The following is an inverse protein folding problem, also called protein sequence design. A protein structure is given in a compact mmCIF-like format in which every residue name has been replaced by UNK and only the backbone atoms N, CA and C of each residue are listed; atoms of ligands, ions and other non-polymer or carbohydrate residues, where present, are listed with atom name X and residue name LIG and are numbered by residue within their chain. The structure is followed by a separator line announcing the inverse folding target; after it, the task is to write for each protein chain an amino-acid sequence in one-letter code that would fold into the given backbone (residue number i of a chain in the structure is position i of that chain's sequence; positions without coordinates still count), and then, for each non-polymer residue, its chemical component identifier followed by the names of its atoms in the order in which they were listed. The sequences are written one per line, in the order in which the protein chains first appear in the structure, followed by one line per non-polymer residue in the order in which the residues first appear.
data_IF_418966294202
#
_entry.id   IF_418966294202
#
_cell.length_a   1.000
_cell.length_b   1.000
_cell.length_c   1.000
_cell.angle_alpha   90.00
_cell.angle_beta   90.00
_cell.angle_gamma   90.00
#
_symmetry.space_group_name_H-M   'P 1'
#
loop_
_entity.id
_entity.type
_entity.pdbx_description
1 polymer ?
#
# COMPACT_ATOMS: atom_id res chain seq x y z
N UNK A 1 -13.48 -12.33 26.89
CA UNK A 1 -13.88 -11.39 26.54
C UNK A 1 -13.22 -10.23 25.81
N UNK A 2 -11.80 -9.57 26.34
CA UNK A 2 -11.30 -8.17 25.53
C UNK A 2 -11.12 -8.89 23.97
N UNK A 3 -10.60 -9.04 23.91
CA UNK A 3 -10.26 -9.75 22.27
C UNK A 3 -11.51 -9.52 21.39
N UNK A 4 -13.07 -10.13 21.91
CA UNK A 4 -13.75 -10.22 21.54
C UNK A 4 -14.31 -9.01 21.06
N UNK A 5 -14.19 -7.72 22.02
CA UNK A 5 -14.76 -6.54 22.31
C UNK A 5 -14.17 -6.04 21.10
N UNK A 6 -12.43 -5.93 21.57
CA UNK A 6 -11.40 -5.19 20.03
C UNK A 6 -11.91 -4.88 18.89
N UNK A 7 -11.92 -6.80 18.45
CA UNK A 7 -12.15 -7.41 17.48
C UNK A 7 -13.83 -6.58 16.75
N UNK A 8 -14.80 -6.11 17.75
CA UNK A 8 -16.03 -5.68 17.43
C UNK A 8 -15.78 -4.29 17.23
N UNK A 9 -15.30 -3.20 17.88
CA UNK A 9 -14.71 -1.87 17.61
C UNK A 9 -13.56 -1.84 16.46
N UNK A 10 -12.77 -2.70 16.22
CA UNK A 10 -11.82 -2.78 14.81
C UNK A 10 -12.62 -3.18 13.58
N UNK A 11 -13.53 -3.91 13.32
CA UNK A 11 -14.58 -4.73 12.47
C UNK A 11 -15.70 -3.87 12.13
N UNK A 12 -16.58 -3.31 12.80
CA UNK A 12 -17.67 -2.55 12.86
C UNK A 12 -17.26 -1.36 12.49
N UNK A 13 -17.97 -0.55 11.98
CA UNK A 13 -18.24 0.72 11.89
C UNK A 13 -18.40 2.07 12.78
N UNK A 14 -18.82 1.30 13.77
CA UNK A 14 -18.48 2.63 15.02
C UNK A 14 -18.21 1.73 16.68
N UNK A 15 -17.82 2.90 17.16
CA UNK A 15 -17.63 2.36 18.66
C UNK A 15 -19.50 1.75 19.22
N UNK A 16 -20.02 2.54 18.55
CA UNK A 16 -21.88 2.79 18.67
C UNK A 16 -22.08 1.06 18.38
N UNK A 17 -22.56 1.41 17.40
CA UNK A 17 -22.33 -0.31 16.58
C UNK A 17 -22.30 -1.41 17.15
N UNK A 18 -20.27 -1.46 17.34
CA UNK A 18 -19.90 -2.43 17.99
C UNK A 18 -20.16 -2.84 19.60
N UNK A 19 -20.52 -1.61 20.46
CA UNK A 19 -20.79 -1.86 21.52
C UNK A 19 -21.98 -2.49 21.78
N UNK A 20 -23.19 -1.84 21.04
CA UNK A 20 -24.50 -2.86 21.06
C UNK A 20 -24.06 -3.87 20.42
N UNK A 21 -23.39 -4.51 19.62
CA UNK A 21 -23.10 -5.53 18.70
C UNK A 21 -22.54 -7.07 19.98
N UNK A 22 -21.65 -6.55 20.50
CA UNK A 22 -21.08 -6.95 21.39
C UNK A 22 -22.05 -7.42 22.64
N UNK A 23 -22.67 -6.41 22.70
CA UNK A 23 -23.45 -6.80 24.56
C UNK A 23 -24.67 -7.59 24.00
N UNK A 24 -25.17 -7.88 22.27
CA UNK A 24 -26.22 -8.94 21.95
C UNK A 24 -25.80 -10.08 22.01
N UNK A 25 -24.28 -9.79 21.55
CA UNK A 25 -24.01 -11.13 21.49
C UNK A 25 -23.90 -11.92 22.81
N UNK A 26 -23.36 -11.39 23.63
CA UNK A 26 -22.36 -11.86 24.93
C UNK A 26 -23.29 -11.94 26.04
N UNK A 27 -24.01 -11.32 26.29
CA UNK A 27 -25.47 -10.46 27.34
C UNK A 27 -25.12 -9.98 28.61
N UNK A 28 -23.70 -9.06 28.12
CA UNK A 28 -22.49 -8.50 28.87
C UNK A 28 -22.35 -6.93 28.30
N UNK A 29 -22.97 -5.92 29.29
CA UNK A 29 -23.25 -5.07 28.61
C UNK A 29 -21.87 -4.06 28.55
N UNK A 30 -21.65 -3.60 27.41
CA UNK A 30 -20.15 -2.81 26.65
C UNK A 30 -20.92 -1.27 26.41
N UNK A 31 -20.27 -0.31 27.03
CA UNK A 31 -20.98 1.46 26.63
C UNK A 31 -19.97 1.72 25.76
N UNK A 32 -20.17 2.65 24.71
CA UNK A 32 -19.10 3.21 23.56
C UNK A 32 -18.19 3.33 23.72
N UNK A 33 -18.20 4.34 25.13
CA UNK A 33 -16.67 4.94 25.90
C UNK A 33 -15.73 3.59 26.21
N UNK A 34 -16.68 2.93 26.85
CA UNK A 34 -15.80 1.43 27.60
C UNK A 34 -14.62 1.34 26.23
N UNK A 35 -15.37 0.83 25.25
CA UNK A 35 -14.72 -0.09 24.17
C UNK A 35 -13.98 0.87 23.66
N UNK A 36 -14.00 2.24 23.48
CA UNK A 36 -13.53 3.27 23.11
C UNK A 36 -12.15 3.22 23.73
N UNK A 37 -12.42 3.32 25.30
CA UNK A 37 -10.97 3.28 25.99
C UNK A 37 -10.61 2.39 26.07
N UNK A 38 -10.54 0.64 25.60
CA UNK A 38 -9.94 -0.87 25.76
C UNK A 38 -9.21 -0.26 24.34
N UNK A 39 -10.50 -0.13 22.89
CA UNK A 39 -9.42 0.24 21.68
C UNK A 39 -7.96 1.29 21.84
N UNK A 40 -8.13 2.32 22.31
CA UNK A 40 -7.17 2.83 22.97
C UNK A 40 -5.66 2.29 23.36
N UNK A 41 -6.06 1.69 24.90
CA UNK A 41 -5.53 1.25 25.81
C UNK A 41 -4.60 0.32 24.85
N UNK A 42 -5.17 -0.89 24.31
CA UNK A 42 -4.55 -2.30 23.91
C UNK A 42 -3.98 -1.63 22.64
N UNK A 43 -4.63 -0.77 21.50
CA UNK A 43 -4.03 -0.24 20.75
C UNK A 43 -2.77 0.58 21.00
N UNK A 44 -2.85 1.49 21.72
CA UNK A 44 -1.19 2.00 22.18
C UNK A 44 -0.54 1.06 22.64
N UNK A 45 -0.34 0.14 23.46
CA UNK A 45 0.48 -1.06 23.93
C UNK A 45 1.11 -1.55 22.99
N UNK A 46 0.27 -2.05 22.04
CA UNK A 46 0.37 -2.42 20.48
C UNK A 46 1.55 -1.56 19.72
N UNK A 47 1.39 -0.39 19.62
CA UNK A 47 1.89 1.06 18.95
C UNK A 47 3.42 0.75 19.40
N UNK A 48 3.19 0.88 20.97
CA UNK A 48 4.55 0.70 21.60
C UNK A 48 5.51 -0.01 21.22
N UNK A 49 5.09 -1.69 21.12
CA UNK A 49 5.88 -2.91 20.77
C UNK A 49 5.81 -2.97 19.33
N UNK A 50 5.59 -2.26 18.68
CA UNK A 50 5.87 -2.48 17.35
C UNK A 50 7.18 -1.50 17.09
N UNK A 51 6.71 -0.07 17.62
CA UNK A 51 7.70 1.24 17.36
C UNK A 51 9.26 0.82 18.31
N UNK A 52 9.26 -0.45 19.12
CA UNK A 52 10.41 -1.19 19.81
C UNK A 52 10.82 -1.70 18.86
N UNK A 53 9.84 -2.81 18.71
CA UNK A 53 10.67 -4.21 17.37
C UNK A 53 11.34 -3.23 15.88
N UNK A 54 10.59 -2.44 15.72
CA UNK A 54 10.91 -1.57 14.27
C UNK A 54 12.23 -0.60 14.79
N UNK A 55 12.71 -0.29 15.96
CA UNK A 55 13.73 0.79 16.43
C UNK A 55 14.99 -0.67 16.73
N UNK A 56 14.94 -2.00 17.14
CA UNK A 56 15.46 -2.78 17.74
C UNK A 56 16.49 -3.42 15.82
N UNK A 57 15.42 -3.18 15.41
CA UNK A 57 15.84 -4.17 13.98
C UNK A 57 16.94 -2.95 12.65
N UNK A 58 16.92 -1.86 12.92
CA UNK A 58 17.86 -0.65 12.92
C UNK A 58 18.75 -0.68 13.59
N UNK A 59 18.56 -0.87 15.09
CA UNK A 59 20.25 -0.44 15.56
C UNK A 59 20.97 -1.63 15.67
N UNK A 60 20.57 -2.46 14.65
CA UNK A 60 21.63 -3.95 15.25
C UNK A 60 23.20 -3.45 15.02
N UNK A 61 24.27 -3.77 15.80
CA UNK A 61 25.74 -3.50 15.53
C UNK A 61 26.13 -4.42 14.16
N UNK A 62 27.28 -4.52 13.31
CA UNK A 62 27.43 -4.75 12.51
C UNK A 62 27.78 -6.66 13.19
N UNK A 63 28.20 -6.95 14.49
CA UNK A 63 28.85 -8.02 15.15
C UNK A 63 28.16 -8.98 14.96
N UNK A 64 26.59 -8.00 15.58
CA UNK A 64 24.82 -8.89 15.65
C UNK A 64 24.10 -9.12 14.58
N UNK A 65 24.83 -8.38 13.20
CA UNK A 65 23.83 -8.50 11.48
C UNK A 65 23.94 -9.95 11.60
N UNK A 66 24.92 -10.74 11.38
CA UNK A 66 24.73 -12.08 11.27
C UNK A 66 23.71 -12.94 12.26
N UNK A 67 23.79 -12.36 12.88
CA UNK A 67 23.17 -13.21 14.28
C UNK A 67 21.44 -12.72 13.82
N UNK A 68 21.35 -11.58 13.68
CA UNK A 68 19.65 -10.98 13.12
C UNK A 68 19.23 -12.04 11.40
N UNK A 69 20.07 -11.62 10.57
CA UNK A 69 20.20 -12.38 9.58
C UNK A 69 19.75 -13.82 9.68
N UNK A 70 20.08 -14.88 10.77
CA UNK A 70 19.61 -15.97 11.26
C UNK A 70 18.39 -16.30 11.54
N UNK A 71 17.86 -14.98 12.30
CA UNK A 71 16.67 -15.05 12.93
C UNK A 71 15.71 -14.34 11.84
N UNK A 72 15.62 -14.29 10.74
CA UNK A 72 14.63 -13.95 9.87
C UNK A 72 14.67 -14.69 9.66
N UNK A 73 12.69 -15.02 8.72
CA UNK A 73 12.40 -16.21 8.96
C UNK A 73 12.69 -16.81 7.36
N UNK A 74 12.43 -17.82 6.29
CA UNK A 74 12.61 -17.89 5.14
C UNK A 74 11.01 -17.32 4.58
N UNK A 75 10.87 -16.41 3.61
CA UNK A 75 10.00 -15.95 2.97
C UNK A 75 8.79 -17.06 2.15
N UNK A 76 7.30 -16.40 2.41
CA UNK A 76 6.62 -17.13 2.15
C UNK A 76 6.77 -17.54 0.62
N UNK A 77 7.66 -17.01 -0.32
CA UNK A 77 8.05 -17.55 -1.75
C UNK A 77 9.17 -16.94 -2.26
N UNK A 78 9.50 -17.70 -3.38
CA UNK A 78 10.71 -17.35 -4.00
C UNK A 78 10.89 -15.63 -4.35
N UNK A 79 9.69 -15.20 -4.95
CA UNK A 79 9.35 -14.05 -5.47
C UNK A 79 8.57 -13.62 -4.37
N UNK A 80 8.67 -11.84 -3.34
CA UNK A 80 8.08 -11.09 -2.38
C UNK A 80 7.62 -9.68 -3.02
N UNK A 81 6.53 -9.41 -3.23
CA UNK A 81 6.18 -7.97 -3.10
C UNK A 81 6.01 -7.27 -2.10
N UNK A 82 6.73 -5.65 -2.45
CA UNK A 82 6.37 -4.81 -0.84
C UNK A 82 5.48 -3.46 -1.65
N UNK A 83 4.61 -3.00 -0.91
CA UNK A 83 3.96 -1.96 -1.72
C UNK A 83 3.55 -0.62 -0.38
N UNK A 84 3.29 0.59 -0.80
CA UNK A 84 3.26 1.96 0.34
C UNK A 84 2.17 2.18 -0.28
N UNK A 85 1.67 3.50 0.00
CA UNK A 85 0.85 4.26 -0.60
C UNK A 85 0.21 5.08 1.00
N UNK A 86 0.02 6.20 0.49
CA UNK A 86 -0.80 7.35 1.67
C UNK A 86 -1.93 7.45 1.64
N UNK A 87 -3.14 7.91 2.55
CA UNK A 87 -3.89 8.39 2.61
C UNK A 87 -4.86 8.85 3.98
N UNK A 88 -5.40 9.97 3.13
CA UNK A 88 -5.54 11.41 4.07
C UNK A 88 -6.71 10.86 5.27
N UNK A 89 -6.38 11.30 6.29
CA UNK A 89 -7.50 10.97 7.66
C UNK A 89 -8.20 12.55 8.04
N UNK A 90 -9.18 12.47 8.52
CA UNK A 90 -9.50 13.62 9.64
C UNK A 90 -8.64 14.23 10.68
N UNK A 91 -7.97 14.03 11.50
CA UNK A 91 -7.72 14.37 12.62
C UNK A 91 -8.61 15.66 13.47
N UNK A 92 -8.88 16.08 14.91
CA UNK A 92 -9.71 17.08 15.57
C UNK A 92 -8.74 18.17 15.83
N UNK A 93 -8.03 17.85 15.83
CA UNK A 93 -7.20 19.48 15.95
C UNK A 93 -6.22 19.79 14.88
N UNK A 94 -5.91 18.23 13.91
CA UNK A 94 -4.62 18.91 13.22
C UNK A 94 -5.18 18.64 11.19
N UNK A 95 -6.44 18.77 11.32
CA UNK A 95 -7.27 18.98 10.35
C UNK A 95 -6.65 17.67 9.21
N UNK A 96 -6.74 17.73 8.12
CA UNK A 96 -6.40 16.39 7.21
C UNK A 96 -5.00 15.95 7.22
N UNK A 97 -4.60 14.59 7.69
CA UNK A 97 -3.33 14.00 8.04
C UNK A 97 -3.11 12.63 7.18
N UNK A 98 -1.70 12.93 6.81
CA UNK A 98 -1.85 11.25 5.98
C UNK A 98 -1.61 10.10 6.70
N UNK A 99 -1.85 9.02 6.22
CA UNK A 99 -1.55 7.83 6.92
C UNK A 99 -0.37 7.17 6.42
N UNK A 100 0.23 6.68 6.32
CA UNK A 100 1.19 5.68 5.42
C UNK A 100 0.88 4.30 6.11
N UNK A 101 0.56 3.79 4.99
CA UNK A 101 0.19 2.25 5.05
C UNK A 101 1.71 0.87 4.00
N UNK A 102 1.60 0.13 4.34
CA UNK A 102 2.23 -0.77 3.38
C UNK A 102 1.82 -1.96 3.42
N UNK A 103 1.75 -2.56 2.54
CA UNK A 103 1.40 -4.64 2.37
C UNK A 103 2.86 -4.80 1.72
N UNK A 104 3.14 -6.47 2.26
CA UNK A 104 4.21 -7.20 2.06
C UNK A 104 3.20 -8.76 1.82
N UNK A 105 3.52 -9.14 0.73
CA UNK A 105 2.85 -10.27 0.13
C UNK A 105 3.66 -11.69 -0.67
N UNK A 106 3.40 -12.29 -0.80
CA UNK A 106 3.93 -13.62 -1.60
C UNK A 106 3.45 -13.11 -2.99
N UNK A 107 4.44 -13.34 -4.03
CA UNK A 107 3.85 -13.52 -5.38
C UNK A 107 4.13 -14.90 -5.59
N UNK A 108 2.85 -15.87 -6.13
CA UNK A 108 2.59 -16.79 -6.40
C UNK A 108 2.45 -17.19 -8.09
N UNK A 109 2.24 -17.79 -8.80
CA UNK A 109 2.19 -17.44 -9.87
C UNK A 109 1.65 -19.08 -10.39
N UNK A 110 -0.30 -19.01 -11.01
CA UNK A 110 -0.55 -19.65 -11.51
C UNK A 110 -0.92 -20.48 -13.02
N UNK A 111 -1.14 -21.05 -13.11
CA UNK A 111 -1.03 -21.53 -14.59
C UNK A 111 -2.70 -21.77 -15.53
N UNK A 112 -2.88 -20.54 -15.35
CA UNK A 112 -4.42 -20.19 -16.19
C UNK A 112 -4.51 -21.67 -16.80
N UNK A 113 -5.88 -22.12 -17.21
CA UNK A 113 -6.44 -23.06 -17.45
C UNK A 113 -6.65 -22.60 -19.12
N UNK A 114 -5.97 -22.96 -20.22
CA UNK A 114 -6.42 -22.75 -21.55
C UNK A 114 -5.50 -21.88 -22.23
N UNK A 115 -4.48 -21.27 -21.30
CA UNK A 115 -3.81 -19.93 -22.40
C UNK A 115 -2.44 -19.78 -22.31
N UNK A 116 -1.85 -20.85 -21.60
CA UNK A 116 -0.32 -21.16 -21.55
C UNK A 116 0.47 -19.57 -20.94
N UNK A 117 -0.26 -18.82 -20.33
CA UNK A 117 0.12 -17.41 -19.78
C UNK A 117 0.10 -17.90 -18.36
N UNK A 118 1.02 -17.44 -17.29
CA UNK A 118 1.47 -17.27 -15.98
C UNK A 118 0.84 -16.27 -15.35
N UNK A 119 0.10 -15.97 -14.53
CA UNK A 119 -0.90 -15.07 -14.05
C UNK A 119 -0.02 -14.84 -12.26
N UNK A 120 0.49 -13.98 -12.15
CA UNK A 120 1.02 -13.58 -10.59
C UNK A 120 -0.32 -13.38 -9.21
N UNK A 121 -0.13 -13.95 -8.48
CA UNK A 121 -1.31 -13.73 -7.70
C UNK A 121 -0.39 -12.65 -6.44
N UNK A 122 -1.12 -12.00 -5.71
CA UNK A 122 -0.37 -11.99 -4.29
C UNK A 122 -1.18 -12.43 -3.15
N UNK A 123 -0.58 -13.03 -2.00
CA UNK A 123 -0.91 -14.28 -1.29
C UNK A 123 -0.72 -13.71 -0.25
N UNK A 124 -1.02 -14.14 1.36
CA UNK A 124 -0.01 -13.96 2.87
C UNK A 124 0.05 -12.78 2.74
N UNK A 125 -0.72 -11.77 2.42
CA UNK A 125 -0.91 -10.77 3.19
C UNK A 125 -0.05 -9.98 4.44
N UNK A 126 0.56 -8.88 4.80
CA UNK A 126 1.02 -8.55 6.10
C UNK A 126 0.99 -7.03 6.10
N UNK A 127 0.48 -5.74 6.71
CA UNK A 127 0.65 -4.65 6.80
C UNK A 127 0.78 -4.12 7.82
N UNK A 128 1.58 -2.92 7.64
CA UNK A 128 1.41 -1.76 8.49
C UNK A 128 0.64 -0.52 8.30
N UNK A 129 0.14 0.14 8.89
CA UNK A 129 -0.17 1.56 8.86
C UNK A 129 -0.20 2.19 9.96
N UNK A 130 -0.12 3.88 10.04
CA UNK A 130 0.34 4.70 10.93
C UNK A 130 0.42 6.00 10.66
N UNK A 131 0.42 6.84 11.51
CA UNK A 131 0.51 8.60 11.55
C UNK A 131 1.57 8.75 11.38
N UNK A 132 2.83 8.67 10.59
CA UNK A 132 4.29 8.33 10.88
C UNK A 132 4.77 9.20 9.71
N UNK A 133 5.99 10.29 10.11
CA UNK A 133 6.69 10.86 9.40
C UNK A 133 7.35 9.88 8.75
N UNK A 134 7.90 10.06 7.36
CA UNK A 134 8.91 9.26 6.45
C UNK A 134 9.72 8.13 7.09
N UNK A 135 10.87 8.93 8.04
CA UNK A 135 12.02 8.41 8.92
C UNK A 135 11.12 7.18 9.55
N UNK A 136 10.23 7.74 10.32
CA UNK A 136 9.52 6.19 11.03
C UNK A 136 8.85 5.47 10.31
N UNK A 137 8.12 5.66 9.31
CA UNK A 137 7.62 4.77 8.39
C UNK A 137 8.68 3.80 7.92
N UNK A 138 9.99 4.59 7.34
CA UNK A 138 11.35 3.19 6.65
C UNK A 138 11.52 2.40 7.65
N UNK A 139 11.28 2.59 9.27
CA UNK A 139 11.67 1.65 10.41
C UNK A 139 11.00 0.65 10.58
N UNK A 140 9.45 1.11 10.27
CA UNK A 140 8.31 0.24 9.86
C UNK A 140 8.10 -0.61 9.10
N UNK A 141 8.49 -0.11 8.07
CA UNK A 141 8.69 -0.66 6.77
C UNK A 141 9.60 -1.55 6.36
N UNK A 142 10.86 -1.42 7.02
CA UNK A 142 12.11 -2.39 7.25
C UNK A 142 11.91 -3.64 8.43
N UNK A 143 10.84 -3.29 9.67
CA UNK A 143 10.73 -4.36 10.34
C UNK A 143 9.82 -5.29 9.72
N UNK A 144 8.77 -5.05 9.06
CA UNK A 144 7.73 -5.35 8.51
C UNK A 144 8.25 -6.77 7.43
N UNK A 145 9.09 -5.74 6.50
CA UNK A 145 9.73 -6.54 5.48
C UNK A 145 11.02 -8.07 6.15
N UNK A 146 11.77 -7.41 7.27
CA UNK A 146 12.45 -8.54 7.92
C UNK A 146 11.54 -9.34 8.63
N UNK A 147 10.46 -9.04 9.25
CA UNK A 147 9.78 -10.49 9.68
C UNK A 147 8.99 -11.28 8.54
N UNK A 148 8.82 -10.76 7.54
CA UNK A 148 8.37 -11.79 6.46
C UNK A 148 9.21 -12.28 5.44
N UNK A 149 11.01 -12.08 5.92
CA UNK A 149 11.72 -12.91 5.38
C UNK A 149 12.02 -11.95 4.02
N UNK A 150 11.86 -10.90 3.31
CA UNK A 150 12.17 -10.19 2.12
C UNK A 150 13.32 -10.37 2.13
N UNK A 151 14.60 -10.39 2.78
CA UNK A 151 15.94 -9.80 2.60
C UNK A 151 16.75 -11.58 2.07
N UNK A 152 15.87 -12.74 2.51
CA UNK A 152 16.50 -14.24 2.11
C UNK A 152 15.97 -14.24 0.90
N UNK A 153 14.68 -13.86 0.30
CA UNK A 153 13.64 -13.85 -1.18
C UNK A 153 14.40 -13.63 -1.83
N UNK A 154 14.54 -14.51 -3.28
CA UNK A 154 15.19 -14.50 -4.67
C UNK A 154 15.28 -13.22 -5.23
N UNK A 155 13.71 -12.63 -5.17
CA UNK A 155 13.71 -11.10 -5.88
C UNK A 155 12.73 -10.57 -5.20
N UNK A 156 12.81 -9.27 -4.74
CA UNK A 156 12.11 -8.71 -4.17
C UNK A 156 11.47 -7.81 -4.73
N UNK A 157 9.98 -7.86 -5.30
CA UNK A 157 9.53 -6.56 -6.06
C UNK A 157 8.60 -5.67 -5.49
N UNK A 158 9.24 -4.13 -5.81
CA UNK A 158 8.91 -3.01 -5.37
C UNK A 158 7.35 -2.70 -6.09
N UNK A 159 5.97 -2.30 -5.83
CA UNK A 159 5.29 -2.09 -6.87
C UNK A 159 4.52 -0.57 -5.97
N UNK A 160 4.50 0.49 -6.22
CA UNK A 160 3.94 1.39 -5.86
C UNK A 160 3.55 3.04 -7.58
N UNK A 161 2.45 3.63 -6.57
CA UNK A 161 3.03 5.31 -7.39
C UNK A 161 3.82 5.65 -7.50
N UNK A 162 4.25 6.73 -7.91
CA UNK A 162 5.37 7.59 -7.91
C UNK A 162 5.57 8.25 -7.21
N UNK A 163 5.22 8.39 -6.44
CA UNK A 163 5.93 8.98 -4.68
C UNK A 163 6.97 9.17 -4.72
N UNK A 164 7.55 10.35 -4.78
CA UNK A 164 8.95 10.21 -4.65
C UNK A 164 9.60 9.93 -2.99
N UNK A 165 8.66 10.05 -2.28
CA UNK A 165 9.15 9.42 -0.76
C UNK A 165 8.96 7.73 -0.73
N UNK A 166 8.12 7.21 -1.44
CA UNK A 166 7.87 5.47 -1.32
C UNK A 166 9.24 5.56 -2.35
N UNK A 167 10.03 6.10 -3.36
CA UNK A 167 11.18 5.18 -3.83
C UNK A 167 12.49 5.66 -3.21
N UNK A 168 12.46 7.01 -2.29
CA UNK A 168 13.41 6.57 -1.50
C UNK A 168 13.46 5.32 -0.53
N UNK A 169 12.20 5.21 0.27
CA UNK A 169 12.18 4.33 1.13
C UNK A 169 12.49 3.23 0.65
N UNK A 170 12.08 2.49 -0.42
CA UNK A 170 12.25 1.74 -1.17
C UNK A 170 14.07 1.34 -1.85
N UNK A 171 14.65 2.32 -1.60
CA UNK A 171 16.09 2.94 -2.19
C UNK A 171 17.21 2.13 -0.60
N UNK A 172 16.38 3.12 0.47
CA UNK A 172 17.28 2.59 1.68
C UNK A 172 17.16 1.61 1.68
N UNK A 173 16.18 0.60 2.14
CA UNK A 173 15.85 -0.82 2.55
C UNK A 173 16.27 -1.95 1.83
N UNK A 174 16.07 -1.67 0.36
CA UNK A 174 16.63 -3.00 -0.71
C UNK A 174 17.80 -2.52 -1.24
N UNK A 175 18.73 -2.84 -1.31
CA UNK A 175 19.94 -2.93 -2.00
C UNK A 175 19.89 -3.35 -3.48
N UNK A 176 18.82 -4.84 -3.61
CA UNK A 176 18.58 -6.06 -4.92
C UNK A 176 17.08 -5.60 -4.66
N UNK A 177 16.41 -4.62 -5.87
CA UNK A 177 14.99 -4.44 -5.99
C UNK A 177 14.76 -4.89 -7.51
N UNK A 178 13.40 -5.19 -7.75
CA UNK A 178 12.68 -5.05 -9.01
C UNK A 178 11.89 -3.39 -9.04
N UNK A 179 12.42 -2.44 -9.29
CA UNK A 179 11.01 -1.29 -9.10
C UNK A 179 10.23 -1.32 -10.17
N UNK A 180 8.27 -1.35 -10.14
CA UNK A 180 7.64 -1.51 -10.91
C UNK A 180 6.46 -0.23 -10.52
N UNK A 181 6.37 0.24 -11.27
CA UNK A 181 5.86 1.63 -11.05
C UNK A 181 3.66 0.84 -11.28
N UNK A 182 3.18 1.29 -10.86
CA UNK A 182 1.58 0.91 -11.09
C UNK A 182 1.00 1.10 -12.16
N UNK A 183 0.30 0.03 -12.68
CA UNK A 183 -0.30 0.17 -14.17
C UNK A 183 -1.01 1.18 -14.24
N UNK A 184 -2.26 1.13 -13.54
CA UNK A 184 -3.47 1.76 -13.30
C UNK A 184 -2.60 3.32 -12.52
N UNK A 185 -1.72 3.92 -12.08
CA UNK A 185 -1.41 5.14 -12.15
C UNK A 185 -0.90 5.16 -13.43
N UNK A 186 -0.11 4.97 -14.01
CA UNK A 186 0.41 5.06 -15.23
C UNK A 186 -0.97 5.37 -16.01
N UNK A 187 -2.35 4.18 -16.38
CA UNK A 187 -3.18 4.92 -17.11
C UNK A 187 -3.78 5.99 -16.55
N UNK A 188 -4.25 6.69 -15.51
CA UNK A 188 -4.42 7.92 -15.08
C UNK A 188 -3.95 8.93 -15.25
N UNK A 189 -2.42 9.13 -15.68
CA UNK A 189 -1.86 10.19 -16.19
C UNK A 189 -1.77 10.47 -17.61
N UNK A 190 -2.17 9.05 -18.54
CA UNK A 190 -2.36 8.63 -20.10
C UNK A 190 -4.17 9.27 -20.37
N UNK A 191 -5.23 9.63 -19.50
CA UNK A 191 -6.38 9.85 -18.89
C UNK A 191 -6.34 11.03 -18.66
N UNK A 192 -5.06 12.05 -18.01
CA UNK A 192 -5.16 13.36 -17.87
C UNK A 192 -4.82 13.92 -18.92
N UNK A 193 -3.92 13.31 -19.76
CA UNK A 193 -3.80 14.03 -20.97
C UNK A 193 -4.48 14.09 -22.03
N UNK A 194 -4.97 12.89 -22.04
CA UNK A 194 -6.06 13.00 -23.65
C UNK A 194 -7.67 13.57 -23.24
N UNK A 195 -7.41 13.59 -21.39
CA UNK A 195 -8.84 14.86 -21.27
C UNK A 195 -8.93 15.99 -21.63
N UNK A 196 -7.98 16.65 -21.88
CA UNK A 196 -7.45 17.66 -22.25
C UNK A 196 -7.45 18.33 -23.58
N UNK A 197 -7.93 17.12 -24.64
CA UNK A 197 -7.82 17.61 -25.68
C UNK A 197 -9.47 16.76 -26.11
N UNK A 198 -10.00 16.34 -25.83
CA UNK A 198 -11.07 15.48 -25.92
C UNK A 198 -12.08 15.00 -24.95
N UNK A 199 -13.36 15.08 -24.97
CA UNK A 199 -14.47 14.21 -23.93
C UNK A 199 -13.65 12.78 -23.75
N UNK A 200 -13.56 12.58 -22.71
CA UNK A 200 -13.45 10.93 -21.94
C UNK A 200 -14.09 9.72 -22.67
N UNK A 201 -15.30 10.18 -22.61
CA UNK A 201 -16.26 9.55 -23.40
C UNK A 201 -16.35 9.24 -24.77
N UNK A 202 -15.94 10.32 -25.48
CA UNK A 202 -15.48 10.08 -26.80
C UNK A 202 -14.91 9.06 -27.87
N UNK A 203 -15.11 8.63 -29.11
CA UNK A 203 -14.50 7.86 -29.60
C UNK A 203 -13.02 8.30 -29.65
N UNK A 204 -12.84 9.03 -30.12
CA UNK A 204 -11.20 9.64 -29.98
C UNK A 204 -10.46 8.73 -28.90
N UNK A 205 -11.06 9.45 -27.36
CA UNK A 205 -10.05 9.50 -26.59
C UNK A 205 -10.07 8.27 -26.00
N UNK A 206 -11.41 7.57 -26.28
CA UNK A 206 -11.14 5.44 -25.99
C UNK A 206 -9.64 5.18 -27.02
N UNK A 207 -10.30 5.17 -28.15
CA UNK A 207 -9.45 4.64 -29.05
C UNK A 207 -7.89 5.31 -29.13
N UNK A 208 -7.73 6.45 -28.73
CA UNK A 208 -6.15 7.07 -28.34
C UNK A 208 -5.92 6.23 -26.98
N UNK A 209 -6.38 5.65 -26.05
CA UNK A 209 -6.15 5.46 -24.83
C UNK A 209 -5.80 3.84 -25.10
N UNK A 210 -6.74 3.15 -25.86
CA UNK A 210 -6.30 1.91 -25.80
C UNK A 210 -5.22 1.71 -26.89
N UNK A 211 -4.94 2.57 -28.24
CA UNK A 211 -3.42 2.43 -28.37
C UNK A 211 -2.54 2.35 -27.34
N UNK A 212 -2.33 3.01 -26.27
CA UNK A 212 -1.57 3.55 -25.44
C UNK A 212 -1.11 2.38 -24.76
N UNK A 213 -2.69 1.94 -24.14
CA UNK A 213 -2.23 0.66 -23.05
C UNK A 213 -2.08 -0.56 -23.27
N UNK A 214 -2.01 -0.32 -24.99
CA UNK A 214 -1.67 -1.39 -26.10
C UNK A 214 0.17 -1.17 -26.36
N UNK A 215 0.68 -0.17 -26.44
CA UNK A 215 1.79 0.44 -26.51
C UNK A 215 2.06 0.10 -25.41
N UNK A 216 2.40 0.41 -23.97
CA UNK A 216 1.84 0.30 -22.87
C UNK A 216 2.86 -1.30 -22.38
N UNK A 217 1.17 -2.20 -22.30
CA UNK A 217 1.75 -3.37 -22.49
C UNK A 217 2.95 -4.14 -23.03
N UNK A 218 3.35 -3.69 -24.25
CA UNK A 218 4.94 -3.97 -24.79
C UNK A 218 5.80 -3.03 -24.26
N UNK A 219 5.66 -2.40 -24.11
CA UNK A 219 6.72 -1.76 -23.35
C UNK A 219 7.26 -0.34 -24.32
N UNK A 220 6.28 0.09 -25.05
CA UNK A 220 7.03 0.52 -26.25
C UNK A 220 6.94 2.15 -26.07
N UNK A 221 7.70 2.76 -25.12
CA UNK A 221 7.63 3.72 -24.20
C UNK A 221 7.99 4.98 -25.31
N UNK A 222 8.93 4.96 -26.51
CA UNK A 222 8.94 5.63 -27.70
C UNK A 222 7.22 6.14 -28.11
N UNK A 223 6.71 5.27 -28.69
CA UNK A 223 5.49 5.13 -29.04
C UNK A 223 4.59 6.11 -28.31
N UNK A 224 4.32 5.96 -26.91
CA UNK A 224 3.60 6.67 -26.18
C UNK A 224 3.88 8.20 -26.06
N UNK A 225 4.98 8.60 -26.05
CA UNK A 225 5.96 10.10 -25.91
C UNK A 225 5.30 10.42 -27.63
N UNK A 226 5.68 9.69 -28.87
CA UNK A 226 5.55 9.96 -29.85
C UNK A 226 4.27 10.41 -30.25
N UNK A 227 2.77 9.53 -29.71
CA UNK A 227 1.52 10.03 -30.01
C UNK A 227 1.28 11.38 -29.00
N UNK A 228 1.56 11.34 -27.72
CA UNK A 228 1.66 12.39 -27.20
C UNK A 228 1.82 13.79 -28.11
N UNK A 229 2.87 13.47 -28.56
CA UNK A 229 3.51 14.37 -29.05
C UNK A 229 2.46 15.09 -30.29
N UNK A 230 1.85 14.11 -30.95
CA UNK A 230 1.20 14.12 -32.02
C UNK A 230 -0.19 14.88 -31.84
N UNK A 231 -0.48 14.81 -30.57
CA UNK A 231 -2.07 15.45 -29.74
C UNK A 231 -1.14 17.30 -29.34
N UNK A 232 -0.42 17.00 -28.89
CA UNK A 232 0.64 18.30 -28.29
C UNK A 232 1.90 19.05 -30.01
N UNK A 233 2.25 19.36 -30.52
CA UNK A 233 2.80 19.74 -31.64
C UNK A 233 3.95 21.05 -30.92
N UNK A 234 5.25 20.53 -31.53
CA UNK A 234 6.09 21.55 -30.53
C UNK A 234 5.84 23.20 -31.43
N UNK A 235 6.29 23.78 -30.43
CA UNK A 235 5.45 25.35 -30.07
C UNK A 235 4.25 25.52 -29.47
N UNK A 236 3.51 24.16 -29.59
CA UNK A 236 1.98 24.10 -28.32
C UNK A 236 2.27 24.51 -27.30
N UNK A 237 1.67 25.61 -26.32
CA UNK A 237 1.87 25.68 -25.20
C UNK A 237 0.83 24.65 -24.86
N UNK A 238 1.60 23.42 -23.52
CA UNK A 238 0.64 22.18 -22.65
C UNK A 238 -0.06 22.76 -21.84
N UNK A 239 -0.95 22.74 -21.52
CA UNK A 239 -1.62 22.07 -20.03
C UNK A 239 -0.72 22.02 -19.06
N UNK A 240 -0.99 22.50 -18.49
CA UNK A 240 -0.40 22.33 -17.22
C UNK A 240 -0.30 20.40 -16.42
N UNK A 241 -2.01 20.04 -16.91
CA UNK A 241 -1.93 18.92 -15.82
C UNK A 241 -1.26 17.89 -17.23
N UNK A 242 -1.06 18.50 -18.53
CA UNK A 242 -0.52 17.35 -19.31
C UNK A 242 1.14 17.94 -19.33
N UNK A 243 2.00 19.19 -18.78
CA UNK A 243 3.09 18.91 -18.71
C UNK A 243 3.50 17.85 -17.11
N UNK A 244 2.80 17.88 -16.50
CA UNK A 244 2.91 17.17 -14.97
C UNK A 244 2.47 15.78 -15.47
N UNK A 245 1.84 15.33 -16.59
CA UNK A 245 1.87 13.72 -16.74
C UNK A 245 2.68 13.25 -17.39
N UNK A 246 3.32 14.22 -18.53
CA UNK A 246 4.87 13.74 -19.14
C UNK A 246 5.93 14.22 -18.18
N UNK A 247 5.75 14.83 -17.57
CA UNK A 247 7.31 14.35 -16.45
C UNK A 247 7.25 13.64 -15.29
N UNK A 248 5.56 13.08 -15.05
CA UNK A 248 5.81 11.86 -14.57
C UNK A 248 5.88 10.76 -15.48
N UNK A 249 5.95 10.23 -16.10
CA UNK A 249 6.10 9.21 -16.93
C UNK A 249 6.96 9.17 -17.67
N UNK A 250 7.97 10.13 -17.80
CA UNK A 250 9.44 10.65 -18.37
C UNK A 250 10.54 9.77 -16.88
N UNK A 251 10.60 10.66 -15.66
CA UNK A 251 10.80 10.23 -14.51
C UNK A 251 10.70 8.61 -13.94
N UNK A 252 9.50 8.02 -14.30
CA UNK A 252 9.24 6.66 -13.70
C UNK A 252 9.46 5.90 -15.47
N UNK A 253 10.14 6.16 -16.22
CA UNK A 253 10.40 5.59 -17.37
C UNK A 253 10.92 4.34 -17.37
N UNK A 254 11.95 4.33 -16.14
CA UNK A 254 12.62 2.99 -15.62
C UNK A 254 11.88 1.56 -14.65
N UNK A 255 10.77 2.27 -14.71
CA UNK A 255 9.16 1.19 -13.98
C UNK A 255 8.37 0.73 -14.45
N UNK A 256 8.50 1.08 -15.83
CA UNK A 256 7.53 0.78 -16.72
C UNK A 256 7.33 0.17 -17.73
N UNK A 257 8.79 -1.06 -17.51
CA UNK A 257 8.48 -2.33 -18.20
C UNK A 257 8.03 -3.30 -18.17
N UNK A 258 6.67 -3.24 -19.10
CA UNK A 258 5.31 -4.21 -18.13
C UNK A 258 5.57 -5.34 -19.03
N UNK A 259 6.71 -5.30 -20.37
CA UNK A 259 6.28 -6.70 -20.87
C UNK A 259 7.31 -7.55 -20.54
N UNK A 260 8.41 -7.19 -19.98
CA UNK A 260 9.62 -7.52 -19.30
C UNK A 260 8.81 -8.13 -17.76
N UNK A 261 8.63 -7.53 -17.40
CA UNK A 261 7.85 -7.80 -15.92
C UNK A 261 6.47 -9.08 -16.12
N UNK A 262 5.48 -8.50 -17.04
CA UNK A 262 4.90 -9.55 -17.56
C UNK A 262 5.76 -10.99 -17.79
N UNK A 263 6.73 -10.75 -18.55
CA UNK A 263 7.39 -12.14 -19.19
C UNK A 263 7.78 -12.76 -17.89
N UNK A 264 8.33 -12.08 -16.84
CA UNK A 264 9.05 -12.28 -15.62
C UNK A 264 8.00 -12.80 -15.05
N UNK A 265 6.83 -13.35 -15.03
CA UNK A 265 5.86 -13.42 -13.66
C UNK A 265 5.85 -12.60 -12.82
N UNK A 266 6.15 -11.24 -13.40
CA UNK A 266 6.06 -10.25 -12.05
C UNK A 266 4.68 -9.38 -12.03
N UNK A 267 4.13 -9.22 -11.01
CA UNK A 267 3.12 -8.02 -10.81
C UNK A 267 3.33 -6.88 -11.46
N UNK A 268 2.13 -6.40 -12.03
CA UNK A 268 2.37 -5.21 -12.58
C UNK A 268 1.50 -3.69 -11.82
N UNK A 269 0.78 -4.24 -10.68
CA UNK A 269 -0.72 -3.45 -10.19
C UNK A 269 -0.49 -3.60 -8.53
N UNK A 270 -0.73 -2.60 -7.99
CA UNK A 270 -0.20 -2.22 -6.32
C UNK A 270 -1.82 -2.53 -6.06
N UNK A 271 -2.49 -3.04 -6.26
CA UNK A 271 -3.94 -3.78 -5.84
C UNK A 271 -4.35 -3.90 -4.36
N UNK A 272 -3.26 -4.78 -4.15
CA UNK A 272 -3.26 -5.35 -2.75
C UNK A 272 -2.74 -3.75 -1.77
N UNK A 273 -1.93 -2.70 -1.73
CA UNK A 273 -1.95 -1.40 -0.78
C UNK A 273 -3.12 -0.82 -1.23
N UNK A 274 -3.51 -0.86 -2.56
CA UNK A 274 -5.12 0.28 -2.51
C UNK A 274 -6.09 -0.53 -1.96
N UNK A 275 -6.63 -1.49 -1.99
CA UNK A 275 -7.46 -2.57 -1.18
C UNK A 275 -7.25 -2.33 0.34
N UNK A 276 -5.98 -2.29 0.52
CA UNK A 276 -5.39 -1.94 2.35
C UNK A 276 -5.95 -0.83 2.34
N UNK A 277 -5.45 0.23 1.61
CA UNK A 277 -5.60 1.77 1.88
C UNK A 277 -7.24 1.70 2.46
N UNK A 278 -8.18 1.22 1.45
CA UNK A 278 -9.73 1.17 1.32
C UNK A 278 -9.89 0.70 2.65
N UNK A 279 -9.76 -1.13 3.04
CA UNK A 279 -10.70 -1.92 3.83
C UNK A 279 -10.16 -0.74 5.24
N UNK A 280 -8.52 -1.33 5.18
CA UNK A 280 -7.75 -0.99 6.85
C UNK A 280 -7.59 0.53 7.22
N UNK A 281 -8.11 1.46 6.41
CA UNK A 281 -7.72 3.07 6.70
C UNK A 281 -9.27 3.34 6.66
N UNK A 282 -10.28 3.51 4.90
CA UNK A 282 -10.88 4.33 4.67
C UNK A 282 -12.60 3.85 4.78
N UNK A 283 -12.73 2.62 5.05
CA UNK A 283 -13.75 1.86 5.85
C UNK A 283 -14.27 2.30 6.80
N UNK A 284 -13.15 2.29 7.98
CA UNK A 284 -13.19 2.40 9.36
C UNK A 284 -12.70 3.96 9.48
N UNK A 285 -12.30 4.99 9.13
CA UNK A 285 -11.83 6.43 9.76
C UNK A 285 -12.13 7.28 8.79
N UNK A 286 -13.17 7.37 7.70
CA UNK A 286 -12.87 7.48 6.62
C UNK A 286 -14.82 8.18 5.70
N UNK A 287 -15.35 7.65 7.47
CA UNK A 287 -17.00 8.00 7.12
C UNK A 287 -17.40 9.45 7.62
N UNK A 288 -18.97 10.11 7.07
CA UNK A 288 -19.18 11.33 7.14
C UNK A 288 -19.37 11.55 8.32
N UNK A 289 -18.63 12.44 8.93
CA UNK A 289 -17.98 13.67 10.29
C UNK A 289 -17.47 12.89 10.68
N UNK A 290 -16.22 11.57 10.78
CA UNK A 290 -15.88 11.12 11.42
C UNK A 290 -14.77 12.11 11.55
N UNK A 291 -13.98 12.06 12.48
CA UNK A 291 -13.42 13.10 13.29
C UNK A 291 -11.89 12.08 14.47
N UNK A 292 -11.20 11.77 14.38
CA UNK A 292 -10.12 10.63 15.26
C UNK A 292 -9.03 12.01 16.30
N UNK A 293 -9.06 11.45 17.25
CA UNK A 293 -7.92 11.76 18.31
C UNK A 293 -6.93 11.21 17.37
N UNK A 294 -5.25 11.34 17.29
CA UNK A 294 -3.91 11.53 16.64
C UNK A 294 -3.84 9.93 17.71
N UNK A 295 -3.82 10.28 18.98
CA UNK A 295 -3.85 8.54 19.87
C UNK A 295 -5.04 7.15 19.22
N UNK A 296 -6.45 8.33 19.13
CA UNK A 296 -6.92 6.85 19.05
C UNK A 296 -7.20 6.01 17.40
N UNK A 297 -6.87 7.82 16.21
CA UNK A 297 -6.31 6.91 14.88
C UNK A 297 -5.43 5.61 14.74
N UNK A 298 -3.98 6.35 15.65
CA UNK A 298 -2.98 5.05 15.56
C UNK A 298 -3.05 4.15 16.09
N UNK A 299 -4.11 3.68 17.57
CA UNK A 299 -4.20 2.61 17.94
C UNK A 299 -5.23 2.06 17.25
N UNK A 300 -6.62 2.45 16.37
CA UNK A 300 -7.20 1.75 15.66
C UNK A 300 -6.42 1.24 14.19
N UNK A 301 -5.31 1.65 13.60
CA UNK A 301 -4.80 1.48 12.61
C UNK A 301 -3.57 0.52 12.51
N UNK A 302 -2.99 0.33 14.22
CA UNK A 302 -2.59 -0.47 14.73
C UNK A 302 -2.99 -2.05 14.72
N UNK A 303 -4.39 -1.71 15.41
CA UNK A 303 -5.14 -3.50 15.22
C UNK A 303 -5.73 -3.73 14.31
N UNK A 304 -5.86 -3.04 13.56
CA UNK A 304 -6.50 -2.71 11.72
C UNK A 304 -5.60 -4.02 11.37
N UNK A 305 -4.17 -3.53 11.19
CA UNK A 305 -3.20 -4.12 10.85
C UNK A 305 -3.20 -5.03 10.85
N UNK A 306 -3.02 -5.10 12.55
CA UNK A 306 -2.47 -6.78 13.02
C UNK A 306 -3.91 -8.11 12.65
N UNK A 307 -5.04 -7.18 12.55
CA UNK A 307 -5.52 -8.31 12.39
C UNK A 307 -6.40 -8.58 10.51
N UNK A 308 -5.87 -7.54 9.70
CA UNK A 308 -5.66 -8.19 8.82
C UNK A 308 -4.28 -8.36 7.83
N UNK A 309 -3.64 -8.59 8.66
CA UNK A 309 -2.27 -9.65 8.66
C UNK A 309 -2.97 -10.83 9.12
N UNK A 310 -3.54 -11.41 9.46
CA UNK A 310 -4.19 -12.48 10.29
C UNK A 310 -3.24 -13.31 11.77
N UNK A 311 -2.80 -11.93 12.25
CA UNK A 311 -1.98 -12.02 13.39
C UNK A 311 -3.02 -11.21 14.71
N UNK A 312 -4.21 -11.33 14.54
CA UNK A 312 -5.04 -11.52 15.86
C UNK A 312 -4.48 -12.13 17.61
N UNK A 313 -4.21 -12.97 17.10
CA UNK A 313 -3.44 -14.37 18.03
C UNK A 313 -2.33 -13.26 18.67
N UNK A 314 -1.67 -12.76 17.95
CA UNK A 314 -0.25 -12.11 19.18
C UNK A 314 -0.51 -10.66 19.61
N UNK A 315 -2.04 -9.95 19.26
CA UNK A 315 -2.37 -9.12 20.70
C UNK A 315 -2.15 -9.34 21.80
N UNK A 316 -1.68 -8.75 22.82
CA UNK A 316 -1.02 -8.56 24.24
C UNK A 316 -2.02 -8.54 24.68
N UNK A 317 -3.08 -9.50 25.43
CA UNK A 317 -3.99 -9.24 26.73
C UNK A 317 -3.61 -10.59 28.10
#
# INVERSE_FOLDING_TARGET
MIRLALRQAVEISSYARGASNFSELTDVPLSESALRRLTIEYGSALVQTEAAEAAAMVRVPKEEEAVLWRQIPEPDSAVMAVSADGVMVHLREEGWKEVKVMSVSAVRTEDEPGEGTQSPRLEQHSYRAGLWEAKTFTNHYWAESCRRGLEKAHQIVCISDGAAWIWAIVFICFARRIEILDWWHVVQYLWQIVGQTWDRSSYEAVAWMDAQKAALAHSQHRLIFQRIRQLYPRGTPLPEPVQQAIAYLWHNRRRIDYAAYRQAGLPIGSGTVESAAKTLVQQRMKQAGMRWSRTGAQAMLALRALLFSDRWHELPI
#
